data_IF_178659516566
#
_entry.id   IF_178659516566
#
_cell.length_a   1.000
_cell.length_b   1.000
_cell.length_c   1.000
_cell.angle_alpha   90.00
_cell.angle_beta   90.00
_cell.angle_gamma   90.00
#
_symmetry.space_group_name_H-M   'P 1'
#
loop_
_entity.id
_entity.type
_entity.pdbx_description
1 polymer ?
#
# COMPACT_ATOMS: atom_id res chain seq x y z
N UNK A 1 3.85 -10.18 6.44
CA UNK A 1 5.68 -10.23 6.27
C UNK A 1 5.89 -9.23 7.69
N UNK A 2 7.11 -9.65 8.28
CA UNK A 2 7.27 -9.36 9.13
C UNK A 2 9.03 -8.66 8.79
N UNK A 3 8.93 -7.37 9.18
CA UNK A 3 10.30 -6.49 8.65
C UNK A 3 9.81 -4.96 8.99
N UNK A 4 10.73 -3.80 8.98
CA UNK A 4 11.33 -3.22 9.37
C UNK A 4 9.87 -2.06 9.42
N UNK A 5 9.22 -2.27 8.60
CA UNK A 5 7.76 -1.42 8.24
C UNK A 5 6.83 -1.53 9.10
N UNK A 6 7.48 -2.09 10.28
CA UNK A 6 6.57 -2.76 11.23
C UNK A 6 6.65 -2.28 12.63
N UNK A 7 6.76 -1.31 12.60
CA UNK A 7 6.87 -0.16 13.54
C UNK A 7 6.04 0.07 14.79
N UNK A 8 5.20 -0.47 14.90
CA UNK A 8 4.20 -0.35 15.64
C UNK A 8 4.03 -0.77 17.35
N UNK A 9 3.97 -0.35 18.37
CA UNK A 9 4.49 -0.38 19.67
C UNK A 9 6.03 0.05 19.94
N UNK A 10 7.06 0.15 18.78
CA UNK A 10 8.09 0.82 18.70
C UNK A 10 8.73 1.58 18.99
N UNK A 11 9.31 2.19 20.38
CA UNK A 11 9.75 3.70 21.05
C UNK A 11 11.10 3.66 20.02
N UNK A 12 11.50 5.26 20.54
CA UNK A 12 12.60 5.99 20.28
C UNK A 12 12.68 6.67 19.10
N UNK A 13 11.44 6.68 17.98
CA UNK A 13 11.87 7.98 17.06
C UNK A 13 10.90 9.29 17.27
N UNK A 14 11.46 9.50 18.30
CA UNK A 14 11.03 10.71 19.32
C UNK A 14 9.95 11.61 18.61
N UNK A 15 9.42 12.30 18.80
CA UNK A 15 7.95 13.70 19.01
C UNK A 15 7.94 13.57 17.39
N UNK A 16 7.09 13.74 16.98
CA UNK A 16 6.42 13.93 15.40
C UNK A 16 6.49 15.38 15.73
N UNK A 17 7.29 15.71 14.26
CA UNK A 17 7.68 17.09 14.25
C UNK A 17 6.58 17.38 12.56
N UNK A 18 5.51 18.30 12.87
CA UNK A 18 4.42 18.86 12.49
C UNK A 18 5.15 20.26 11.41
N UNK A 19 5.48 20.06 9.91
CA UNK A 19 5.55 21.07 9.78
C UNK A 19 4.07 22.05 9.03
N UNK A 20 4.77 22.84 9.35
CA UNK A 20 3.93 24.57 9.31
C UNK A 20 3.81 24.38 7.99
N UNK A 21 2.27 24.66 7.51
CA UNK A 21 1.90 24.90 6.06
C UNK A 21 2.57 23.77 5.03
N UNK A 22 2.68 22.83 5.65
CA UNK A 22 3.21 21.29 4.46
C UNK A 22 2.40 21.80 3.17
N UNK A 23 3.37 21.54 2.06
CA UNK A 23 3.14 21.69 0.84
C UNK A 23 2.45 20.33 0.42
N UNK A 24 1.19 20.01 -0.58
CA UNK A 24 0.78 18.41 -1.17
C UNK A 24 1.82 18.05 -1.40
N UNK A 25 3.36 18.16 -2.17
CA UNK A 25 3.70 17.97 -2.77
C UNK A 25 5.56 18.58 -2.80
N UNK A 26 6.36 18.14 -1.94
CA UNK A 26 7.72 18.80 -1.63
C UNK A 26 8.50 19.12 -2.55
N UNK A 27 8.04 18.22 -4.17
CA UNK A 27 8.35 18.65 -5.39
C UNK A 27 7.69 17.78 -6.24
N UNK A 28 7.75 18.35 -7.67
CA UNK A 28 7.21 18.18 -8.30
C UNK A 28 6.84 16.85 -9.35
N UNK A 29 7.88 15.46 -9.00
CA UNK A 29 7.91 14.49 -9.04
C UNK A 29 7.65 13.75 -7.74
N UNK A 30 6.82 13.79 -6.86
CA UNK A 30 6.01 13.38 -5.84
C UNK A 30 4.54 13.35 -7.08
N UNK A 31 3.80 14.30 -7.33
CA UNK A 31 3.00 14.65 -7.40
C UNK A 31 2.90 13.35 -9.32
N UNK A 32 4.17 12.98 -9.64
CA UNK A 32 3.65 11.92 -11.00
C UNK A 32 3.91 10.89 -10.61
N UNK A 33 4.34 10.37 -9.05
CA UNK A 33 4.43 9.23 -8.61
C UNK A 33 3.14 8.77 -7.99
N UNK A 34 2.29 9.52 -7.49
CA UNK A 34 1.01 9.55 -7.36
C UNK A 34 -0.10 8.82 -8.15
N UNK A 35 0.45 10.32 -9.44
CA UNK A 35 -0.78 10.23 -10.85
C UNK A 35 0.39 8.72 -11.33
N UNK A 36 0.93 8.31 -11.04
CA UNK A 36 1.26 6.86 -12.12
C UNK A 36 0.85 5.96 -11.08
N UNK A 37 1.25 5.51 -9.73
CA UNK A 37 0.61 4.48 -9.07
C UNK A 37 -0.81 4.95 -9.31
N UNK A 38 -1.58 5.71 -9.09
CA UNK A 38 -3.04 5.75 -9.62
C UNK A 38 -3.64 5.40 -10.41
N UNK A 39 -2.90 5.22 -11.79
CA UNK A 39 -3.10 4.91 -12.69
C UNK A 39 -2.93 3.37 -13.03
N UNK A 40 -1.69 2.98 -12.79
CA UNK A 40 -1.28 1.02 -12.52
C UNK A 40 -2.22 0.58 -11.93
N UNK A 41 -3.02 0.94 -10.63
CA UNK A 41 -3.83 0.53 -9.91
C UNK A 41 -5.59 0.43 -10.21
N UNK A 42 -5.63 1.77 -10.84
CA UNK A 42 -7.13 1.56 -11.73
C UNK A 42 -6.90 0.62 -13.14
N UNK A 43 -5.85 1.04 -13.59
CA UNK A 43 -5.29 0.05 -14.46
C UNK A 43 -5.35 -1.80 -14.33
N UNK A 44 -5.83 -1.71 -13.40
CA UNK A 44 -5.69 -3.40 -12.67
C UNK A 44 -4.31 -4.06 -12.74
N UNK A 45 -2.96 -3.19 -12.95
CA UNK A 45 -1.86 -3.83 -12.74
C UNK A 45 -1.33 -4.49 -11.56
N UNK A 46 -2.16 -3.63 -10.70
CA UNK A 46 -1.85 -4.50 -9.01
C UNK A 46 -2.79 -3.74 -8.48
N UNK A 47 -3.16 -3.98 -7.04
CA UNK A 47 -4.27 -3.57 -5.84
C UNK A 47 -3.57 -2.88 -5.29
N UNK A 48 -4.12 -2.17 -3.97
CA UNK A 48 -3.12 -1.64 -2.81
C UNK A 48 -2.69 -2.76 -1.84
N UNK A 49 -2.36 -3.70 -1.63
CA UNK A 49 -2.25 -4.48 -0.92
C UNK A 49 -0.53 -5.03 -1.51
N UNK A 50 -1.11 -5.64 -2.61
CA UNK A 50 0.01 -5.58 -3.75
C UNK A 50 1.21 -4.38 -3.51
N UNK A 51 0.61 -2.99 -3.67
CA UNK A 51 1.88 -1.76 -3.80
C UNK A 51 2.38 -1.94 -2.17
N UNK A 52 1.48 -2.13 -1.28
CA UNK A 52 2.11 -2.01 0.04
C UNK A 52 3.22 -3.16 0.20
N UNK A 53 3.03 -4.21 -0.22
CA UNK A 53 3.95 -5.24 -0.27
C UNK A 53 5.27 -5.22 -0.60
N UNK A 54 5.28 -4.69 -2.01
CA UNK A 54 6.76 -3.97 -2.86
C UNK A 54 7.35 -3.32 -1.60
N UNK A 55 6.68 -1.85 -1.31
CA UNK A 55 7.00 -1.46 -0.48
C UNK A 55 7.96 -2.12 0.87
N UNK A 56 6.53 -3.00 1.62
CA UNK A 56 7.63 -3.35 2.40
C UNK A 56 8.54 -4.21 2.63
N UNK A 57 8.90 -4.66 1.01
CA UNK A 57 10.21 -5.77 0.41
C UNK A 57 11.20 -5.17 0.49
N UNK A 58 11.19 -3.64 0.42
CA UNK A 58 12.51 -2.77 0.52
C UNK A 58 14.09 -3.10 1.45
N UNK A 59 15.06 -3.04 1.32
CA UNK A 59 15.92 -3.16 2.29
C UNK A 59 15.78 -2.34 3.61
N UNK A 60 15.85 -2.78 4.52
CA UNK A 60 15.41 -2.40 5.71
C UNK A 60 16.27 -0.70 6.17
N UNK A 61 17.69 -0.42 5.59
CA UNK A 61 18.11 0.60 5.49
C UNK A 61 17.52 1.64 4.68
N UNK A 62 17.06 1.26 2.93
CA UNK A 62 16.51 2.40 2.18
C UNK A 62 14.67 2.52 2.91
N UNK A 63 14.24 1.43 3.23
CA UNK A 63 12.70 1.68 3.92
C UNK A 63 12.96 3.03 4.46
N UNK A 64 13.91 2.64 6.36
CA UNK A 64 13.58 3.41 6.97
C UNK A 64 14.37 5.20 6.49
N UNK A 65 15.56 5.18 5.56
CA UNK A 65 15.74 5.90 5.50
C UNK A 65 15.19 7.74 3.97
N UNK A 66 13.85 5.84 3.65
CA UNK A 66 13.42 6.81 2.51
C UNK A 66 12.61 8.02 2.64
N UNK A 67 12.13 9.08 1.95
CA UNK A 67 10.96 9.82 2.35
C UNK A 67 9.63 9.41 2.12
N UNK A 68 8.33 9.46 1.98
CA UNK A 68 6.88 9.43 1.75
C UNK A 68 6.94 8.92 0.56
N UNK A 69 7.04 9.78 -0.61
CA UNK A 69 7.37 9.13 -1.91
C UNK A 69 8.31 8.55 -2.66
N UNK A 70 9.14 8.49 -1.96
CA UNK A 70 10.36 7.74 -2.50
C UNK A 70 9.72 6.62 -2.11
N UNK A 71 9.78 5.87 -1.35
CA UNK A 71 9.00 4.46 -1.00
C UNK A 71 8.15 3.96 -1.92
N UNK A 72 7.28 5.06 -2.34
CA UNK A 72 6.31 4.57 -3.13
C UNK A 72 6.99 4.39 -4.80
N UNK A 73 7.98 5.25 -4.71
CA UNK A 73 8.69 5.22 -6.18
C UNK A 73 9.39 3.96 -6.01
N UNK A 74 10.31 3.45 -5.12
CA UNK A 74 10.78 2.59 -5.17
C UNK A 74 10.38 1.33 -5.37
N UNK A 75 9.02 1.03 -4.25
CA UNK A 75 8.28 0.23 -4.72
C UNK A 75 7.49 -0.28 -5.94
N UNK A 76 7.42 1.26 -6.93
CA UNK A 76 6.20 0.92 -8.08
C UNK A 76 7.79 0.51 -8.97
N UNK A 77 8.89 1.35 -8.88
CA UNK A 77 9.70 0.53 -10.03
C UNK A 77 9.83 -1.20 -9.92
N UNK A 78 10.04 -1.36 -8.62
CA UNK A 78 9.96 -3.13 -8.29
C UNK A 78 8.88 -3.66 -8.88
N UNK A 79 7.91 -3.17 -8.83
CA UNK A 79 6.46 -3.81 -9.19
C UNK A 79 6.42 -3.61 -10.55
N UNK A 80 6.75 -2.38 -11.48
CA UNK A 80 6.76 -2.59 -12.86
C UNK A 80 7.85 -3.55 -13.51
N UNK A 81 9.05 -4.04 -12.98
CA UNK A 81 9.71 -4.59 -13.31
C UNK A 81 9.66 -6.10 -13.30
N UNK A 82 9.18 -6.72 -11.75
CA UNK A 82 8.41 -8.14 -12.10
C UNK A 82 7.50 -8.17 -12.56
N UNK A 83 6.40 -7.01 -12.96
CA UNK A 83 5.31 -7.39 -13.87
C UNK A 83 5.41 -7.70 -15.45
N UNK A 84 6.71 -6.81 -15.71
CA UNK A 84 7.15 -6.95 -16.98
C UNK A 84 6.39 -5.24 -17.82
N UNK A 85 6.14 -4.37 -17.28
CA UNK A 85 5.96 -3.20 -17.63
C UNK A 85 7.18 -2.15 -18.13
N UNK A 86 8.44 -2.77 -17.71
CA UNK A 86 9.42 -2.17 -17.98
C UNK A 86 10.55 -3.20 -17.74
N UNK A 87 11.83 -2.90 -18.03
CA UNK A 87 13.07 -3.39 -17.63
C UNK A 87 13.62 -2.60 -16.83
N UNK A 88 14.62 -2.56 -15.78
CA UNK A 88 15.68 -2.40 -14.91
C UNK A 88 16.44 -1.75 -15.92
N UNK A 89 17.14 -1.82 -16.87
CA UNK A 89 17.76 -1.16 -18.11
C UNK A 89 16.64 -0.15 -18.51
N UNK A 90 15.78 -0.27 -19.11
CA UNK A 90 14.90 0.77 -19.50
C UNK A 90 14.79 2.12 -18.00
N UNK A 91 14.40 1.38 -17.13
CA UNK A 91 14.08 2.70 -15.69
C UNK A 91 15.36 3.40 -15.60
N UNK A 92 16.73 2.19 -15.84
CA UNK A 92 17.61 3.31 -15.49
C UNK A 92 17.95 4.16 -16.76
N UNK A 93 17.81 3.97 -17.84
CA UNK A 93 18.12 4.75 -19.17
C UNK A 93 17.44 5.86 -19.00
N UNK A 94 16.31 5.72 -19.00
CA UNK A 94 14.72 6.70 -18.71
C UNK A 94 14.21 6.37 -20.38
N UNK A 95 13.92 5.92 -20.62
CA UNK A 95 13.35 5.52 -22.25
C UNK A 95 12.99 3.89 -22.11
N UNK A 96 12.12 4.09 -22.75
CA UNK A 96 11.72 2.43 -23.74
C UNK A 96 12.13 2.34 -24.59
N UNK A 97 12.90 0.92 -24.86
CA UNK A 97 13.77 0.07 -25.81
C UNK A 97 12.63 -0.95 -26.40
N UNK A 98 11.52 -0.99 -25.87
CA UNK A 98 10.08 -2.13 -25.94
C UNK A 98 9.22 -1.36 -26.59
N UNK A 99 8.22 -2.34 -27.19
CA UNK A 99 6.74 -2.06 -26.87
C UNK A 99 6.24 -2.30 -25.50
N UNK A 100 5.89 -0.71 -25.03
CA UNK A 100 5.22 -1.67 -23.81
C UNK A 100 4.39 -2.06 -23.27
N UNK A 101 3.91 -2.92 -22.36
CA UNK A 101 2.79 -4.16 -22.14
C UNK A 101 1.65 -2.95 -21.39
N UNK A 102 0.28 -3.41 -22.11
CA UNK A 102 -0.60 -2.80 -22.04
C UNK A 102 -1.34 -3.19 -20.73
N UNK A 103 -1.64 -1.90 -20.05
CA UNK A 103 -2.87 -2.39 -19.09
C UNK A 103 -3.91 -3.26 -19.27
N UNK A 104 -4.22 -4.14 -18.48
CA UNK A 104 -5.63 -4.84 -18.29
C UNK A 104 -6.64 -4.29 -18.29
N UNK A 105 -6.80 -3.09 -17.93
CA UNK A 105 -7.85 -2.31 -17.95
C UNK A 105 -7.50 -0.49 -19.35
N UNK A 106 -8.46 -0.43 -19.97
CA UNK A 106 -8.10 0.66 -20.57
C UNK A 106 -8.35 2.01 -19.79
N UNK A 107 -7.69 3.28 -19.75
CA UNK A 107 -7.84 4.13 -18.91
C UNK A 107 -8.62 4.74 -19.43
N UNK A 108 -9.48 6.04 -19.01
CA UNK A 108 -10.50 6.70 -19.39
C UNK A 108 -10.24 7.77 -18.67
N UNK A 109 -9.98 9.16 -18.86
CA UNK A 109 -10.45 10.49 -17.42
C UNK A 109 -11.91 10.10 -16.96
N UNK A 110 -13.32 9.64 -17.65
CA UNK A 110 -13.83 10.30 -17.26
C UNK A 110 -14.19 8.86 -16.28
N UNK A 111 -13.94 7.65 -16.67
CA UNK A 111 -14.21 6.57 -15.48
C UNK A 111 -13.51 6.41 -14.81
N UNK A 112 -12.09 7.01 -14.01
CA UNK A 112 -11.26 7.73 -13.50
C UNK A 112 -12.02 8.53 -12.61
N UNK A 113 -12.40 9.64 -13.01
CA UNK A 113 -12.68 10.44 -12.29
C UNK A 113 -14.68 10.28 -11.75
N UNK A 114 -15.14 9.28 -12.18
CA UNK A 114 -17.02 8.96 -11.81
C UNK A 114 -16.46 7.60 -11.08
N UNK A 115 -15.02 7.48 -10.56
CA UNK A 115 -14.90 6.12 -9.82
C UNK A 115 -15.06 6.44 -8.46
N UNK A 116 -16.37 5.92 -7.91
CA UNK A 116 -16.86 6.05 -6.57
C UNK A 116 -16.33 4.32 -6.25
N UNK A 117 -15.46 5.07 -4.65
CA UNK A 117 -14.96 3.48 -4.29
C UNK A 117 -15.40 3.03 -3.41
N UNK A 118 -16.52 2.59 -3.26
CA UNK A 118 -17.19 1.65 -2.28
C UNK A 118 -15.79 0.17 -1.82
N UNK A 119 -15.61 0.68 -0.33
CA UNK A 119 -14.46 -0.33 0.16
C UNK A 119 -15.22 -1.45 0.72
N UNK A 120 -16.62 -1.10 1.19
CA UNK A 120 -17.69 -2.28 1.54
C UNK A 120 -18.30 -3.19 0.61
N UNK A 121 -17.96 -4.26 1.31
CA UNK A 121 -19.10 -5.80 0.22
C UNK A 121 -20.53 -5.94 0.18
N UNK A 122 -21.03 -6.41 -0.29
CA UNK A 122 -22.20 -6.99 -0.05
C UNK A 122 -22.29 -8.32 0.84
N UNK A 123 -22.94 -8.05 2.34
CA UNK A 123 -22.53 -9.01 3.44
C UNK A 123 -23.09 -10.43 3.17
N UNK A 124 -22.39 -11.73 2.81
CA UNK A 124 -22.65 -12.91 2.20
C UNK A 124 -23.46 -13.65 3.31
N UNK A 125 -22.95 -13.60 4.57
CA UNK A 125 -23.14 -14.98 5.69
C UNK A 125 -23.79 -13.35 6.91
N UNK A 126 -23.82 -14.05 7.93
CA UNK A 126 -24.45 -13.57 9.26
C UNK A 126 -22.34 -13.25 9.65
N UNK A 127 -22.08 -11.74 10.52
CA UNK A 127 -20.98 -11.59 11.34
C UNK A 127 -20.91 -12.35 12.53
N UNK A 128 -19.79 -13.16 12.46
CA UNK A 128 -19.39 -14.20 13.57
C UNK A 128 -19.68 -13.33 15.18
N UNK A 129 -19.14 -12.49 14.75
CA UNK A 129 -19.23 -11.48 16.03
C UNK A 129 -19.60 -10.17 16.44
N UNK A 130 -20.10 -9.97 17.51
CA UNK A 130 -21.03 -9.23 17.83
C UNK A 130 -20.25 -8.09 18.97
N UNK A 131 -20.79 -6.98 19.17
CA UNK A 131 -20.43 -6.08 19.86
C UNK A 131 -20.64 -6.86 21.44
N UNK A 132 -19.47 -6.61 22.13
CA UNK A 132 -18.86 -7.46 23.69
C UNK A 132 -18.34 -8.63 23.98
N UNK A 133 -18.24 -9.15 22.27
CA UNK A 133 -17.59 -10.80 22.45
C UNK A 133 -16.34 -10.18 22.80
N UNK A 134 -15.73 -11.01 23.30
CA UNK A 134 -14.56 -11.30 23.87
C UNK A 134 -13.87 -12.17 22.95
N UNK A 135 -12.25 -11.42 21.91
CA UNK A 135 -11.49 -11.81 20.83
C UNK A 135 -10.21 -12.37 21.08
N UNK A 136 -9.26 -13.45 20.52
CA UNK A 136 -8.14 -13.27 20.84
C UNK A 136 -7.78 -12.94 19.18
N UNK A 137 -7.30 -11.92 19.08
CA UNK A 137 -6.17 -11.91 17.80
C UNK A 137 -5.39 -12.76 16.97
N UNK A 138 -5.50 -13.56 15.96
CA UNK A 138 -4.73 -14.33 15.43
C UNK A 138 -3.23 -13.96 15.93
N UNK A 139 -1.98 -15.47 15.66
CA UNK A 139 -0.74 -15.24 15.88
C UNK A 139 -0.15 -15.08 14.75
N UNK A 140 -0.62 -14.95 13.05
CA UNK A 140 -0.31 -15.06 12.15
C UNK A 140 1.16 -14.32 11.44
N UNK A 141 1.86 -14.76 10.80
CA UNK A 141 2.63 -14.18 10.15
C UNK A 141 2.83 -14.57 8.48
N UNK A 142 1.76 -14.14 7.83
CA UNK A 142 1.57 -13.99 6.43
C UNK A 142 2.94 -13.37 5.47
N UNK A 143 3.37 -14.45 4.46
CA UNK A 143 4.34 -13.90 3.52
C UNK A 143 4.03 -12.61 2.69
N UNK A 144 3.13 -12.21 2.58
CA UNK A 144 2.35 -11.18 1.86
C UNK A 144 1.80 -10.01 2.99
N UNK A 145 1.57 -9.05 2.17
CA UNK A 145 0.58 -7.33 3.17
C UNK A 145 -0.14 -8.09 4.54
N UNK A 146 0.21 -7.50 5.37
CA UNK A 146 -1.38 -7.72 6.81
C UNK A 146 -1.47 -6.34 7.08
N UNK A 147 -2.62 -6.30 7.64
CA UNK A 147 -3.35 -5.48 8.19
C UNK A 147 -3.10 -5.92 9.97
N UNK A 148 -2.60 -6.79 10.58
CA UNK A 148 -2.55 -7.42 11.86
C UNK A 148 -1.21 -7.09 12.16
N UNK A 149 -0.77 -5.78 12.40
CA UNK A 149 0.53 -5.71 12.97
C UNK A 149 0.86 -6.15 14.25
N UNK A 150 2.46 -6.84 14.43
CA UNK A 150 2.96 -7.31 14.91
C UNK A 150 2.44 -7.40 16.55
N UNK A 151 2.18 -5.88 17.08
CA UNK A 151 1.86 -5.77 18.38
C UNK A 151 0.92 -6.15 18.98
N UNK A 152 -0.96 -6.29 17.83
CA UNK A 152 -1.76 -6.95 18.23
C UNK A 152 -1.65 -8.45 17.66
N UNK A 153 -0.98 -9.35 17.73
CA UNK A 153 -1.15 -10.41 17.35
C UNK A 153 -1.48 -11.54 18.91
N UNK A 154 -1.96 -12.54 19.05
CA UNK A 154 -2.10 -12.64 20.23
C UNK A 154 -2.88 -12.57 21.32
N UNK A 155 -3.26 -11.18 20.92
CA UNK A 155 -3.33 -10.07 22.27
C UNK A 155 -5.51 -10.46 22.25
N UNK A 156 -5.66 -10.09 23.75
CA UNK A 156 -7.67 -10.54 24.06
C UNK A 156 -8.00 -9.06 23.81
N UNK A 157 -8.93 -9.10 23.40
CA UNK A 157 -9.26 -7.59 23.49
C UNK A 157 -11.52 -8.15 23.38
N UNK A 158 -11.94 -6.67 23.22
CA UNK A 158 -13.62 -6.67 22.95
C UNK A 158 -14.20 -5.96 21.71
N UNK A 159 -14.72 -6.89 21.15
CA UNK A 159 -15.28 -6.21 20.11
C UNK A 159 -16.73 -4.93 20.60
N UNK A 160 -15.84 -3.71 20.01
CA UNK A 160 -16.60 -2.72 20.16
C UNK A 160 -17.87 -2.19 18.95
N UNK A 161 -17.53 -2.91 17.88
CA UNK A 161 -18.43 -2.55 16.96
C UNK A 161 -18.22 -3.39 15.29
N UNK A 162 -18.84 -3.85 14.82
CA UNK A 162 -18.89 -4.52 13.42
C UNK A 162 -19.39 -3.36 12.64
N UNK A 163 -17.77 -3.58 11.75
CA UNK A 163 -18.20 -1.88 10.40
C UNK A 163 -18.46 -2.81 8.87
N UNK A 164 -19.08 -3.84 9.49
CA UNK A 164 -19.73 -4.66 8.00
C UNK A 164 -18.45 -5.53 7.32
N UNK A 165 -18.83 -6.26 6.09
CA UNK A 165 -17.44 -6.35 5.06
C UNK A 165 -16.85 -5.88 4.31
N UNK A 166 -15.75 -5.95 4.51
CA UNK A 166 -14.46 -5.18 3.75
C UNK A 166 -13.41 -6.15 2.60
#
# INVERSE_FOLDING_TARGET
>A
MDSVHDMGGVDGFGKVEVEKNEPVFHAAWEGRVLAIQRAMAYGRAWNIDQSRFAQEQLPPITYLSATYYQRWLLGMEKSIIERGFATAEELKAGHATTPGKMLPRKLTVSAFQQRRRSFFRQQQAPALFKPGDRVRTRNIHPKTHTRLPGYARGKLGVVERCQGSG
#
